data_IF_080902215642
#
_entry.id   IF_080902215642
#
_cell.length_a   1.000
_cell.length_b   1.000
_cell.length_c   1.000
_cell.angle_alpha   90.00
_cell.angle_beta   90.00
_cell.angle_gamma   90.00
#
_symmetry.space_group_name_H-M   'P 1'
#
loop_
_entity.id
_entity.type
_entity.pdbx_description
1 polymer ?
#
# COMPACT_ATOMS: atom_id res chain seq x y z
N UNK A 1 -19.86 -41.78 74.14
CA UNK A 1 -19.59 -41.43 75.46
C UNK A 1 -19.10 -39.66 75.55
N UNK A 2 -19.73 -38.96 76.15
CA UNK A 2 -19.14 -37.77 77.17
C UNK A 2 -18.76 -37.05 76.22
N UNK A 3 -19.46 -35.74 76.59
CA UNK A 3 -19.27 -34.06 76.00
C UNK A 3 -18.52 -33.92 77.95
N UNK A 4 -17.94 -33.32 78.06
CA UNK A 4 -17.92 -31.33 77.88
C UNK A 4 -17.32 -30.55 78.04
N UNK A 5 -17.18 -28.92 77.86
CA UNK A 5 -17.10 -27.97 78.62
C UNK A 5 -15.87 -27.19 78.40
N UNK A 6 -15.40 -26.08 78.68
CA UNK A 6 -15.96 -24.94 79.08
C UNK A 6 -15.30 -23.70 78.40
N UNK A 7 -16.65 -22.88 78.61
CA UNK A 7 -16.00 -21.01 78.20
C UNK A 7 -15.53 -20.59 78.79
N UNK A 8 -14.49 -19.42 78.29
CA UNK A 8 -13.75 -17.90 79.15
C UNK A 8 -14.09 -17.29 78.21
N UNK A 9 -14.65 -16.05 79.08
CA UNK A 9 -14.83 -14.76 78.38
C UNK A 9 -13.88 -13.46 79.25
N UNK A 10 -13.36 -13.15 78.31
CA UNK A 10 -12.43 -11.79 78.90
C UNK A 10 -12.79 -11.00 77.63
N UNK A 11 -13.08 -9.64 77.78
CA UNK A 11 -13.55 -8.33 77.22
C UNK A 11 -12.02 -7.82 77.64
N UNK A 12 -12.02 -6.42 76.30
CA UNK A 12 -11.65 -5.50 76.27
C UNK A 12 -10.09 -5.10 75.17
N UNK A 13 -10.10 -4.26 74.69
CA UNK A 13 -10.53 -2.88 74.85
C UNK A 13 -10.02 -2.13 72.87
N UNK A 14 -11.30 -1.47 72.81
CA UNK A 14 -11.06 -0.58 71.58
C UNK A 14 -10.20 0.67 71.78
N UNK A 15 -9.54 -0.06 70.54
CA UNK A 15 -8.31 1.09 70.33
C UNK A 15 -8.34 1.60 67.91
N UNK A 16 -9.13 2.50 68.40
CA UNK A 16 -9.93 3.46 66.40
C UNK A 16 -8.11 3.41 66.24
N UNK A 17 -7.39 2.76 65.24
CA UNK A 17 -6.31 3.57 64.46
C UNK A 17 -7.40 3.90 62.81
N UNK A 18 -7.34 4.91 62.89
CA UNK A 18 -7.31 5.64 61.75
C UNK A 18 -6.05 5.51 61.01
N UNK A 19 -6.45 4.48 59.85
CA UNK A 19 -5.92 3.78 58.41
C UNK A 19 -6.21 5.21 57.43
N UNK A 20 -5.08 6.45 57.50
CA UNK A 20 -5.04 7.27 56.43
C UNK A 20 -4.81 5.91 54.67
N UNK A 21 -5.79 6.42 54.30
CA UNK A 21 -5.67 5.76 53.00
C UNK A 21 -4.58 6.32 52.12
N UNK A 22 -3.58 6.06 51.68
CA UNK A 22 -2.96 6.62 50.62
C UNK A 22 -4.01 6.14 49.71
N UNK A 23 -3.91 7.49 48.47
CA UNK A 23 -4.59 7.33 47.16
C UNK A 23 -2.99 7.20 46.33
N UNK A 24 -3.08 6.11 45.79
CA UNK A 24 -1.42 5.81 44.93
C UNK A 24 -2.33 6.04 43.74
N UNK A 25 -1.97 7.21 43.13
CA UNK A 25 -2.24 7.63 41.55
C UNK A 25 -1.47 6.99 40.68
N UNK A 26 -1.85 5.82 40.30
CA UNK A 26 -1.05 5.02 38.97
C UNK A 26 -1.57 6.18 38.11
N UNK A 27 -0.76 6.52 36.53
CA UNK A 27 -0.68 7.32 35.94
C UNK A 27 -1.35 6.37 35.07
N UNK A 28 -2.50 6.06 33.99
CA UNK A 28 -2.83 5.33 33.16
C UNK A 28 -2.25 6.02 31.65
N UNK A 29 -0.98 5.39 31.32
CA UNK A 29 -0.59 5.34 30.37
C UNK A 29 -1.72 5.60 29.24
N UNK A 30 -1.65 6.34 28.29
CA UNK A 30 -2.40 6.34 27.18
C UNK A 30 -1.73 5.31 26.13
N UNK A 31 -2.42 4.34 26.03
CA UNK A 31 -2.46 3.93 25.10
C UNK A 31 -2.67 4.86 23.71
N UNK A 32 -1.09 5.35 22.78
CA UNK A 32 -1.74 5.72 21.72
C UNK A 32 -1.98 4.95 20.92
N UNK A 33 -3.43 4.90 20.45
CA UNK A 33 -4.28 4.08 19.39
C UNK A 33 -3.67 4.54 17.77
N UNK A 34 -3.02 3.45 17.47
CA UNK A 34 -2.62 3.69 15.69
C UNK A 34 -3.58 4.48 15.21
N UNK A 35 -2.78 5.19 14.47
CA UNK A 35 -3.47 6.39 13.55
C UNK A 35 -4.65 5.67 12.79
N UNK A 36 -6.16 6.15 13.25
CA UNK A 36 -7.43 5.97 12.49
C UNK A 36 -6.60 6.02 10.81
N UNK A 37 -7.04 5.26 9.88
CA UNK A 37 -6.61 5.05 8.21
C UNK A 37 -7.05 6.42 7.91
N UNK A 38 -6.15 7.14 7.13
CA UNK A 38 -6.10 8.31 6.48
C UNK A 38 -7.53 8.56 5.88
N UNK A 39 -8.37 9.43 5.69
CA UNK A 39 -9.38 9.51 4.51
C UNK A 39 -8.77 10.09 3.52
N UNK A 40 -9.25 9.78 2.50
CA UNK A 40 -9.21 11.04 1.27
C UNK A 40 -9.68 11.82 1.41
N UNK A 41 -9.07 13.13 1.26
CA UNK A 41 -9.92 14.92 0.84
C UNK A 41 -10.02 15.57 1.75
N UNK A 42 -8.67 16.14 2.32
CA UNK A 42 -8.17 16.72 3.20
C UNK A 42 -7.04 17.98 2.97
N UNK A 43 -6.87 19.12 3.32
CA UNK A 43 -6.35 20.33 2.78
C UNK A 43 -4.68 19.76 2.83
N UNK A 44 -4.10 18.93 3.32
CA UNK A 44 -2.79 17.81 3.36
C UNK A 44 -2.61 17.11 2.17
N UNK A 45 -4.00 17.01 1.89
CA UNK A 45 -3.61 16.12 0.26
C UNK A 45 -3.15 17.18 -0.95
N UNK A 46 -3.50 18.28 -0.80
CA UNK A 46 -3.04 19.54 -1.93
C UNK A 46 -1.99 19.75 -1.97
N UNK A 47 -1.47 19.43 -0.59
CA UNK A 47 0.40 19.62 -0.69
C UNK A 47 1.21 18.99 -0.88
N UNK A 48 0.18 17.37 -1.69
CA UNK A 48 1.10 16.92 -2.66
C UNK A 48 1.77 16.82 -4.07
N UNK A 49 0.94 18.20 -4.68
CA UNK A 49 1.21 18.65 -5.83
C UNK A 49 1.59 19.68 -6.06
N UNK A 50 2.16 19.76 -6.98
CA UNK A 50 2.95 21.32 -7.24
C UNK A 50 2.41 21.84 -8.56
N UNK A 51 1.60 20.96 -9.45
CA UNK A 51 1.24 21.86 -10.57
C UNK A 51 0.34 20.48 -11.41
N UNK A 52 0.03 20.98 -12.89
CA UNK A 52 -0.16 19.65 -13.84
C UNK A 52 0.64 19.29 -15.07
N UNK A 53 0.46 18.32 -15.31
CA UNK A 53 0.65 17.98 -17.00
C UNK A 53 -0.36 17.66 -18.28
N UNK A 54 -0.09 18.15 -19.16
CA UNK A 54 -1.46 18.56 -19.56
C UNK A 54 -1.40 16.63 -20.23
N UNK A 55 -3.05 16.06 -20.23
CA UNK A 55 -3.27 15.28 -20.68
C UNK A 55 -5.17 14.94 -20.61
N UNK A 56 -5.74 13.79 -21.48
CA UNK A 56 -6.77 13.90 -21.91
C UNK A 56 -7.72 12.25 -21.65
N UNK A 57 -8.90 12.46 -20.88
CA UNK A 57 -9.94 13.60 -20.33
C UNK A 57 -9.33 14.73 -19.43
N UNK A 58 -8.53 14.26 -18.88
CA UNK A 58 -8.13 14.83 -17.56
C UNK A 58 -6.47 15.57 -17.53
N UNK A 59 -6.16 16.75 -17.16
CA UNK A 59 -4.93 16.80 -16.82
C UNK A 59 -4.12 16.00 -15.41
N UNK A 60 -3.00 15.42 -15.91
CA UNK A 60 -2.49 14.65 -14.37
C UNK A 60 -1.68 15.41 -13.54
N UNK A 61 -2.16 15.82 -12.75
CA UNK A 61 -1.58 16.48 -11.26
C UNK A 61 -0.38 15.75 -10.92
N UNK A 62 0.82 16.62 -10.74
CA UNK A 62 2.51 16.23 -10.61
C UNK A 62 2.66 16.36 -9.63
N UNK A 63 3.02 15.55 -8.58
CA UNK A 63 3.87 15.38 -7.30
C UNK A 63 5.00 16.19 -7.01
N UNK A 64 4.83 16.37 -6.09
CA UNK A 64 6.35 17.26 -5.08
C UNK A 64 7.25 15.98 -4.73
N UNK A 65 8.32 16.27 -6.03
CA UNK A 65 8.84 14.81 -5.85
C UNK A 65 9.97 14.73 -4.23
N UNK A 66 10.09 16.28 -3.70
CA UNK A 66 10.60 16.34 -2.52
C UNK A 66 10.08 15.28 -1.23
N UNK A 67 8.89 15.27 -1.67
CA UNK A 67 8.11 14.68 -0.73
C UNK A 67 8.31 12.93 -0.76
N UNK A 68 8.89 12.79 -1.98
CA UNK A 68 9.53 11.00 -2.46
C UNK A 68 10.56 11.02 -1.39
N UNK A 69 10.80 9.77 -0.83
CA UNK A 69 12.11 9.17 -0.67
C UNK A 69 12.95 9.35 -1.75
N UNK A 70 14.34 9.82 -2.14
CA UNK A 70 15.04 9.34 -2.97
C UNK A 70 15.34 8.15 -3.80
N UNK A 71 15.42 7.24 -2.85
CA UNK A 71 15.56 5.60 -3.54
C UNK A 71 14.06 5.50 -4.78
N UNK A 72 13.27 6.04 -3.81
CA UNK A 72 11.90 5.41 -4.68
C UNK A 72 11.98 6.87 -6.29
N UNK A 73 12.56 7.80 -6.18
CA UNK A 73 11.96 8.68 -7.53
C UNK A 73 12.29 7.96 -8.71
N UNK A 74 11.99 8.15 -9.79
CA UNK A 74 11.83 7.87 -11.45
C UNK A 74 13.92 8.21 -11.43
N UNK A 75 14.90 6.87 -11.93
CA UNK A 75 15.69 7.42 -12.00
C UNK A 75 16.39 5.96 -13.35
N UNK A 76 17.42 6.67 -13.98
CA UNK A 76 18.29 5.07 -14.50
C UNK A 76 19.57 4.58 -13.62
N UNK A 77 19.07 3.11 -13.61
CA UNK A 77 20.04 2.98 -12.71
C UNK A 77 20.84 1.45 -13.69
N UNK A 78 22.39 0.92 -13.16
CA UNK A 78 22.61 0.04 -13.79
C UNK A 78 21.76 -1.48 -13.58
N UNK A 79 21.57 -2.08 -14.59
CA UNK A 79 20.70 -3.25 -14.71
C UNK A 79 21.90 -5.02 -15.01
N UNK A 80 21.89 -5.84 -14.27
CA UNK A 80 22.86 -6.39 -14.15
C UNK A 80 22.26 -7.86 -14.15
N UNK A 81 20.56 -7.61 -14.15
CA UNK A 81 19.73 -8.87 -14.59
C UNK A 81 19.70 -9.69 -15.90
N UNK A 82 19.51 -11.09 -15.86
CA UNK A 82 19.09 -11.58 -17.31
C UNK A 82 18.10 -11.20 -17.73
N UNK A 83 17.02 -10.63 -17.78
CA UNK A 83 15.72 -10.18 -18.28
C UNK A 83 16.53 -9.00 -19.78
N UNK A 84 15.73 -10.10 -20.71
CA UNK A 84 15.38 -8.95 -21.71
C UNK A 84 15.27 -7.55 -22.04
N UNK A 85 16.09 -6.37 -22.64
CA UNK A 85 15.48 -5.19 -22.99
C UNK A 85 14.10 -5.17 -23.06
N UNK A 86 13.15 -4.49 -22.49
CA UNK A 86 11.90 -4.00 -23.10
C UNK A 86 11.11 -4.97 -21.58
N UNK A 87 12.02 -5.35 -20.95
CA UNK A 87 11.24 -6.60 -19.99
C UNK A 87 10.87 -5.26 -19.05
N UNK A 88 9.64 -5.65 -18.19
CA UNK A 88 9.20 -4.98 -17.05
C UNK A 88 9.35 -5.96 -15.72
N UNK A 89 10.27 -5.68 -14.60
CA UNK A 89 10.72 -5.91 -13.79
C UNK A 89 10.18 -5.98 -12.55
N UNK A 90 9.11 -6.08 -11.93
CA UNK A 90 8.70 -5.75 -10.75
C UNK A 90 9.06 -6.65 -8.98
N UNK A 91 10.02 -5.76 -8.87
CA UNK A 91 10.82 -6.08 -7.38
C UNK A 91 9.77 -6.00 -6.15
N UNK A 92 8.98 -6.72 -5.63
CA UNK A 92 8.06 -6.18 -4.51
C UNK A 92 8.48 -5.94 -3.12
N UNK A 93 9.73 -6.72 -2.61
CA UNK A 93 10.67 -6.04 -1.36
C UNK A 93 11.03 -5.28 -1.82
N UNK A 94 11.95 -4.71 -2.76
CA UNK A 94 12.54 -3.44 -2.53
C UNK A 94 11.51 -2.07 -3.21
N UNK A 95 10.29 -2.73 -3.56
CA UNK A 95 9.10 -1.60 -4.32
C UNK A 95 9.63 -1.05 -4.79
N UNK A 96 10.23 -1.26 -5.89
CA UNK A 96 10.66 -0.94 -7.44
C UNK A 96 10.16 -1.52 -8.50
N UNK A 97 9.70 -0.98 -9.87
CA UNK A 97 9.79 -1.16 -10.64
C UNK A 97 10.75 -0.86 -11.54
N UNK A 98 11.41 -1.88 -12.92
CA UNK A 98 12.33 -1.53 -13.86
C UNK A 98 11.95 -1.88 -14.79
N UNK A 99 12.01 -1.10 -15.68
CA UNK A 99 11.92 -0.78 -17.52
C UNK A 99 13.11 -1.71 -17.75
N UNK A 100 13.05 -2.68 -18.59
CA UNK A 100 14.84 -3.03 -18.34
C UNK A 100 15.28 -2.32 -20.23
N UNK A 101 16.55 -2.13 -20.33
CA UNK A 101 16.94 -1.29 -21.63
C UNK A 101 17.84 -1.69 -21.62
N UNK A 102 18.76 -1.40 -23.15
CA UNK A 102 19.98 -1.90 -24.04
C UNK A 102 21.12 -1.13 -23.24
N UNK A 103 22.36 -1.98 -23.25
CA UNK A 103 23.21 -1.23 -22.80
C UNK A 103 23.34 -1.78 -21.03
N UNK A 104 22.51 -2.50 -20.59
CA UNK A 104 22.83 -2.89 -18.98
C UNK A 104 22.71 -1.86 -17.88
N UNK A 105 21.32 -1.55 -18.62
CA UNK A 105 20.74 -0.34 -17.81
C UNK A 105 19.82 -0.27 -18.09
N UNK A 106 18.47 0.28 -16.66
CA UNK A 106 17.17 -0.10 -16.49
C UNK A 106 16.27 1.77 -16.12
N UNK A 107 15.51 1.58 -16.36
CA UNK A 107 14.58 2.59 -15.97
C UNK A 107 13.58 2.43 -15.25
N UNK A 108 14.41 2.68 -13.63
CA UNK A 108 13.72 2.03 -12.19
C UNK A 108 12.59 3.54 -11.88
N UNK A 109 11.49 2.48 -11.45
CA UNK A 109 10.78 3.83 -10.70
C UNK A 109 10.34 3.24 -9.50
N UNK A 110 9.77 3.72 -8.32
CA UNK A 110 9.24 3.48 -7.27
C UNK A 110 7.78 2.78 -7.24
N UNK A 111 7.09 1.58 -6.73
CA UNK A 111 5.92 1.46 -6.49
C UNK A 111 5.51 1.35 -4.92
N UNK A 112 4.18 1.63 -5.14
CA UNK A 112 3.62 0.90 -3.71
C UNK A 112 3.28 -0.36 -4.22
N UNK A 113 3.38 -1.21 -3.20
CA UNK A 113 2.82 -2.98 -3.94
C UNK A 113 1.38 -3.12 -2.51
N UNK A 114 1.14 -4.57 -2.59
CA UNK A 114 -0.26 -5.38 -2.05
C UNK A 114 0.84 -5.49 -0.60
N UNK A 115 -0.33 -5.81 0.14
CA UNK A 115 -0.16 -6.18 1.50
C UNK A 115 0.29 -7.66 1.68
N UNK A 116 1.00 -7.74 2.59
CA UNK A 116 1.76 -9.67 2.16
C UNK A 116 0.71 -10.54 2.38
N UNK A 117 0.70 -11.07 1.67
CA UNK A 117 -0.15 -11.94 1.23
C UNK A 117 -1.47 -12.00 0.32
N UNK A 118 -1.17 -10.67 -0.47
CA UNK A 118 -2.38 -9.66 -1.53
C UNK A 118 -1.28 -9.88 -2.54
N UNK A 119 -0.25 -9.72 -2.57
CA UNK A 119 0.75 -9.60 -4.03
C UNK A 119 0.64 -10.84 -4.43
N UNK A 120 0.37 -10.70 -5.91
CA UNK A 120 1.10 -12.12 -6.70
C UNK A 120 2.70 -11.53 -7.37
N UNK A 121 2.96 -12.48 -7.47
CA UNK A 121 4.34 -13.06 -8.02
C UNK A 121 4.21 -13.72 -9.35
N UNK A 122 5.07 -14.11 -10.14
CA UNK A 122 4.81 -15.10 -11.46
C UNK A 122 5.29 -13.77 -12.61
N UNK A 123 4.86 -14.80 -13.86
CA UNK A 123 5.07 -14.26 -15.40
C UNK A 123 4.12 -13.54 -16.02
N UNK A 124 3.50 -12.78 -16.25
CA UNK A 124 3.16 -12.02 -16.99
C UNK A 124 3.04 -11.38 -18.19
N UNK A 125 2.04 -11.29 -19.16
CA UNK A 125 2.47 -9.85 -19.92
C UNK A 125 1.02 -9.04 -20.04
N UNK A 126 1.31 -7.83 -20.54
CA UNK A 126 0.53 -6.77 -20.39
C UNK A 126 -0.47 -7.06 -21.62
N UNK A 127 -1.75 -7.87 -21.13
CA UNK A 127 -2.93 -8.10 -21.94
C UNK A 127 -3.69 -6.54 -23.08
N UNK A 128 -3.39 -6.03 -21.58
CA UNK A 128 -4.37 -4.99 -21.97
C UNK A 128 -3.96 -3.40 -21.48
N UNK A 129 -4.27 -2.16 -22.20
CA UNK A 129 -4.00 -0.56 -21.90
C UNK A 129 -4.85 0.31 -21.70
N UNK A 130 -4.97 0.82 -20.35
CA UNK A 130 -6.45 1.72 -20.08
C UNK A 130 -5.91 2.97 -19.80
N UNK A 131 -6.18 4.44 -20.17
CA UNK A 131 -6.59 5.45 -20.15
C UNK A 131 -7.63 6.25 -19.06
N UNK A 132 -7.03 6.66 -18.00
CA UNK A 132 -7.95 7.47 -17.23
C UNK A 132 -9.03 6.16 -16.75
N UNK A 133 -8.84 4.47 -16.61
CA UNK A 133 -10.07 3.75 -16.44
C UNK A 133 -10.84 3.74 -15.54
N UNK A 134 -11.87 3.35 -15.71
CA UNK A 134 -12.95 2.92 -14.53
C UNK A 134 -12.81 1.95 -13.55
N UNK A 135 -13.01 2.25 -12.11
CA UNK A 135 -12.40 1.50 -11.40
C UNK A 135 -13.55 0.58 -10.52
N UNK A 136 -13.65 -0.72 -10.46
CA UNK A 136 -14.26 -1.13 -9.40
C UNK A 136 -13.69 -2.25 -8.40
N UNK A 137 -14.05 -2.52 -6.97
CA UNK A 137 -13.24 -3.28 -6.51
C UNK A 137 -13.52 -4.58 -6.70
N UNK A 138 -12.49 -5.35 -6.46
CA UNK A 138 -12.46 -6.74 -6.43
C UNK A 138 -13.44 -7.63 -5.66
N UNK A 139 -13.89 -9.14 -5.55
CA UNK A 139 -14.37 -9.56 -5.03
C UNK A 139 -14.48 -9.24 -3.45
N UNK A 140 -12.63 -9.91 -3.38
CA UNK A 140 -11.80 -9.87 -2.16
C UNK A 140 -12.11 -8.75 -1.26
N UNK A 141 -12.23 -7.45 -2.27
CA UNK A 141 -12.24 -5.96 -1.39
C UNK A 141 -13.45 -5.46 -0.89
N UNK A 142 -14.49 -6.67 -1.71
CA UNK A 142 -16.01 -6.39 -1.45
C UNK A 142 -16.20 -7.29 -0.08
N UNK A 143 -15.44 -8.61 0.00
CA UNK A 143 -15.83 -9.16 1.16
C UNK A 143 -15.20 -8.39 2.42
N UNK A 144 -13.79 -7.82 2.38
CA UNK A 144 -13.35 -7.32 3.56
C UNK A 144 -14.02 -5.83 4.09
N UNK A 145 -15.05 -4.89 3.05
CA UNK A 145 -15.76 -4.23 2.98
C UNK A 145 -16.72 -4.32 2.09
N UNK A 146 -17.50 -4.69 2.92
CA UNK A 146 -19.42 -4.56 2.04
C UNK A 146 -20.06 -3.32 1.97
N UNK A 147 -19.44 -1.92 2.52
CA UNK A 147 -19.77 -0.89 2.37
C UNK A 147 -18.85 -0.04 1.44
N UNK A 148 -17.88 -0.80 0.77
CA UNK A 148 -16.77 -0.30 -0.41
C UNK A 148 -17.93 -0.14 -1.80
N UNK A 149 -17.27 1.50 -2.24
CA UNK A 149 -17.77 1.92 -3.22
C UNK A 149 -18.15 0.93 -4.37
N UNK A 150 -18.87 1.45 -5.22
CA UNK A 150 -18.94 -0.28 -6.24
C UNK A 150 -18.49 -0.09 -7.75
N UNK A 151 -18.28 1.45 -7.94
CA UNK A 151 -17.51 1.82 -8.82
C UNK A 151 -17.04 3.20 -8.68
N UNK A 152 -16.30 3.74 -9.28
CA UNK A 152 -15.35 5.14 -9.58
C UNK A 152 -14.99 5.07 -10.87
N UNK A 153 -15.36 5.96 -11.65
CA UNK A 153 -15.45 6.71 -13.28
C UNK A 153 -13.78 7.73 -12.99
N UNK A 154 -13.51 6.97 -14.13
CA UNK A 154 -11.95 7.72 -14.68
C UNK A 154 -11.60 9.27 -14.41
N UNK A 155 -11.20 9.50 -13.82
CA UNK A 155 -10.64 10.76 -13.45
C UNK A 155 -9.12 10.81 -12.28
N UNK A 156 -9.30 11.88 -11.63
CA UNK A 156 -8.36 12.64 -10.78
C UNK A 156 -8.35 11.68 -9.33
N UNK A 157 -9.79 11.79 -9.10
CA UNK A 157 -9.80 11.04 -7.55
C UNK A 157 -10.00 9.35 -7.57
N UNK A 158 -9.35 8.98 -9.13
CA UNK A 158 -9.75 7.46 -9.37
C UNK A 158 -8.58 6.64 -8.66
N UNK A 159 -8.99 5.76 -7.72
CA UNK A 159 -7.71 4.62 -7.40
C UNK A 159 -6.77 4.16 -8.42
N UNK A 160 -7.17 4.13 -10.08
CA UNK A 160 -6.32 3.65 -10.58
C UNK A 160 -5.91 4.79 -11.01
N UNK A 161 -5.92 5.92 -10.90
CA UNK A 161 -4.78 6.69 -11.56
C UNK A 161 -5.35 7.22 -12.92
N UNK A 162 -4.02 7.93 -13.60
CA UNK A 162 -4.20 8.24 -15.33
C UNK A 162 -4.08 6.68 -16.13
N UNK A 163 -3.59 6.30 -15.59
CA UNK A 163 -3.24 4.82 -16.30
C UNK A 163 -3.14 3.63 -15.89
N UNK A 164 -3.40 2.73 -16.65
CA UNK A 164 -3.35 1.22 -16.13
C UNK A 164 -2.94 -0.09 -17.17
N UNK A 165 -1.96 -0.59 -16.59
CA UNK A 165 -1.28 -2.05 -17.16
C UNK A 165 -1.82 -3.08 -17.10
N UNK A 166 -3.50 -3.61 -17.62
CA UNK A 166 -3.53 -5.05 -17.18
C UNK A 166 -2.67 -6.57 -17.89
N UNK A 167 -2.61 -7.09 -16.23
CA UNK A 167 -1.61 -8.17 -16.59
C UNK A 167 -2.68 -9.38 -16.74
N UNK A 168 -1.80 -10.44 -17.78
CA UNK A 168 -2.69 -11.52 -18.52
C UNK A 168 -1.16 -12.79 -18.19
N UNK A 169 -1.78 -13.77 -17.68
CA UNK A 169 -1.04 -14.91 -17.90
C UNK A 169 -1.23 -15.68 -18.71
N UNK A 170 -1.06 -16.02 -19.82
CA UNK A 170 -1.62 -16.93 -21.09
C UNK A 170 -2.84 -15.53 -21.59
N UNK A 171 -3.69 -16.40 -21.90
CA UNK A 171 -5.45 -15.54 -22.10
C UNK A 171 -6.10 -15.41 -20.94
N UNK A 172 -5.85 -15.58 -19.44
CA UNK A 172 -6.50 -15.38 -18.84
C UNK A 172 -5.91 -14.24 -17.84
N UNK A 173 -7.18 -12.94 -17.70
CA UNK A 173 -6.48 -11.73 -16.92
C UNK A 173 -6.39 -12.14 -14.98
N UNK A 174 -5.36 -11.90 -14.97
CA UNK A 174 -4.85 -12.08 -13.56
C UNK A 174 -5.25 -10.77 -12.34
N UNK A 175 -6.15 -10.23 -12.58
CA UNK A 175 -6.99 -9.26 -11.56
C UNK A 175 -5.52 -8.29 -11.28
N UNK A 176 -4.19 -8.35 -11.53
CA UNK A 176 -3.30 -7.51 -11.53
C UNK A 176 -2.92 -6.33 -12.15
N UNK A 177 -2.62 -5.53 -11.87
CA UNK A 177 -2.18 -4.21 -12.42
C UNK A 177 -1.32 -3.79 -12.02
N UNK A 178 -0.55 -2.74 -13.04
CA UNK A 178 0.49 -1.43 -12.71
C UNK A 178 -0.44 -0.40 -13.29
N UNK A 179 -0.56 0.42 -12.60
CA UNK A 179 -1.66 1.71 -12.93
C UNK A 179 -1.02 2.75 -11.52
N UNK A 180 -1.60 4.39 -11.98
CA UNK A 180 -1.35 5.34 -11.50
C UNK A 180 -2.43 4.95 -10.01
N UNK A 181 -2.15 6.30 -9.41
CA UNK A 181 -2.87 6.48 -7.67
C UNK A 181 -2.99 8.27 -7.29
N UNK A 182 -4.20 8.01 -7.10
CA UNK A 182 -4.76 9.20 -6.03
C UNK A 182 -4.43 9.28 -4.95
N UNK A 183 -3.28 8.23 -4.34
CA UNK A 183 -2.45 8.53 -2.88
C UNK A 183 -1.02 8.46 -3.28
N UNK A 184 -0.37 9.74 -3.67
CA UNK A 184 1.14 9.92 -4.14
C UNK A 184 2.16 9.20 -2.91
N UNK A 185 1.50 9.36 -1.35
CA UNK A 185 2.02 9.27 -0.26
C UNK A 185 2.01 7.44 -0.16
N UNK A 186 1.31 6.61 -0.57
CA UNK A 186 1.32 5.26 -0.63
C UNK A 186 2.48 4.40 -1.56
N UNK A 187 3.39 5.75 -2.37
CA UNK A 187 5.17 4.82 -3.21
C UNK A 187 5.54 4.74 -2.04
N UNK A 188 6.10 3.31 -2.25
CA UNK A 188 7.45 3.28 -1.01
C UNK A 188 6.93 1.99 -0.14
N UNK A 189 5.33 1.88 -0.09
CA UNK A 189 4.68 1.21 0.85
C UNK A 189 4.12 0.10 0.62
N UNK A 190 3.71 -0.92 1.63
CA UNK A 190 2.58 -2.03 1.16
C UNK A 190 1.34 -1.67 1.76
N UNK A 191 0.17 -1.20 0.90
CA UNK A 191 -0.86 -0.65 1.64
C UNK A 191 -1.79 -1.09 0.28
N UNK A 192 -1.94 -1.22 -0.63
CA UNK A 192 -2.29 -1.77 -1.89
C UNK A 192 -3.22 -3.45 -1.41
N UNK A 193 -4.19 -3.78 -2.21
CA UNK A 193 -5.00 -5.01 -2.35
C UNK A 193 -4.47 -5.70 -3.09
N UNK A 194 -2.70 -5.51 -3.55
CA UNK A 194 -2.18 -6.57 -4.60
C UNK A 194 -1.77 -6.04 -5.50
N UNK A 195 -1.85 -4.50 -6.42
CA UNK A 195 -1.88 -4.37 -7.60
C UNK A 195 -0.79 -3.70 -7.72
N UNK A 196 0.34 -3.07 -8.15
CA UNK A 196 1.48 -2.29 -8.31
C UNK A 196 1.03 -0.93 -8.72
N UNK A 197 1.08 0.08 -7.64
CA UNK A 197 1.16 1.26 -8.04
C UNK A 197 2.12 2.41 -7.91
N UNK A 198 1.84 3.38 -8.70
CA UNK A 198 3.20 4.48 -9.32
C UNK A 198 2.47 5.73 -9.49
N UNK A 199 3.41 6.70 -9.13
CA UNK A 199 3.41 7.84 -9.68
C UNK A 199 2.45 8.11 -10.79
N UNK A 200 1.17 9.79 -11.09
CA UNK A 200 0.39 8.97 -11.85
C UNK A 200 1.79 9.28 -13.45
N UNK A 201 2.15 10.90 -13.41
CA UNK A 201 3.46 10.74 -14.27
C UNK A 201 4.56 10.19 -14.38
N UNK A 202 4.64 9.22 -13.29
CA UNK A 202 5.33 7.67 -13.89
C UNK A 202 4.42 6.68 -14.68
N UNK A 203 3.51 6.33 -14.52
CA UNK A 203 2.39 5.55 -14.89
C UNK A 203 2.42 5.68 -16.54
N UNK A 204 2.34 7.31 -16.61
CA UNK A 204 2.18 8.03 -18.01
C UNK A 204 3.00 7.60 -18.83
N UNK A 205 4.86 7.83 -18.13
CA UNK A 205 5.85 7.75 -19.03
C UNK A 205 5.92 6.27 -19.32
N UNK A 206 5.64 5.00 -18.18
CA UNK A 206 5.93 3.95 -18.55
C UNK A 206 5.16 3.40 -19.73
N UNK A 207 3.63 4.22 -19.34
CA UNK A 207 2.72 3.52 -20.86
C UNK A 207 3.02 3.94 -21.70
N UNK A 208 3.82 5.03 -22.00
CA UNK A 208 4.13 5.59 -23.52
C UNK A 208 5.39 4.43 -24.25
N UNK A 209 5.84 4.08 -23.22
CA UNK A 209 7.38 2.72 -23.79
C UNK A 209 6.59 1.67 -23.85
N UNK A 210 5.89 1.44 -23.48
CA UNK A 210 5.79 -0.36 -23.36
C UNK A 210 4.09 -0.60 -24.18
N UNK A 211 4.55 -1.35 -25.35
CA UNK A 211 3.36 -1.86 -25.68
C UNK A 211 2.77 -2.82 -24.90
N UNK A 212 1.46 -3.42 -25.32
CA UNK A 212 0.85 -4.73 -25.03
C UNK A 212 1.45 -5.86 -25.63
N UNK A 213 1.53 -6.76 -25.28
CA UNK A 213 2.23 -7.96 -25.11
C UNK A 213 3.80 -7.68 -24.56
N UNK A 214 3.94 -7.12 -23.87
CA UNK A 214 5.20 -6.89 -22.90
C UNK A 214 5.35 -7.67 -22.03
N UNK A 215 6.68 -8.44 -21.82
CA UNK A 215 7.03 -9.37 -20.95
C UNK A 215 6.12 -8.70 -19.37
N UNK A 216 6.28 -9.22 -18.24
CA UNK A 216 6.14 -8.35 -16.80
C UNK A 216 6.28 -9.18 -16.10
N UNK A 217 7.40 -9.65 -15.09
CA UNK A 217 8.24 -10.38 -14.20
C UNK A 217 7.92 -9.68 -12.80
N UNK A 218 7.38 -11.03 -11.74
CA UNK A 218 6.55 -9.85 -10.23
C UNK A 218 7.62 -10.67 -9.72
N UNK A 219 8.90 -10.38 -8.81
CA UNK A 219 9.48 -11.07 -7.97
C UNK A 219 9.05 -10.78 -6.33
N UNK A 220 9.33 -11.84 -5.40
CA UNK A 220 9.43 -11.80 -4.00
C UNK A 220 10.52 -12.81 -3.78
N UNK A 221 11.21 -12.03 -2.61
CA UNK A 221 12.06 -13.18 -2.36
C UNK A 221 13.56 -13.43 -3.19
N UNK A 222 13.80 -12.53 -3.87
CA UNK A 222 14.17 -12.72 -5.42
C UNK A 222 13.80 -13.59 -6.03
N UNK A 223 12.60 -13.94 -6.58
CA UNK A 223 12.01 -15.34 -6.94
C UNK A 223 10.93 -15.18 -7.68
N UNK A 224 10.99 -15.63 -8.65
CA UNK A 224 9.54 -15.03 -9.87
C UNK A 224 8.31 -16.15 -9.58
N UNK A 225 9.53 -17.71 -9.28
CA UNK A 225 8.18 -18.77 -9.48
C UNK A 225 8.30 -19.20 -7.91
N UNK A 226 7.26 -19.87 -7.57
CA UNK A 226 7.56 -21.00 -6.29
C UNK A 226 7.69 -21.73 -6.04
#
# INVERSE_FOLDING_TARGET
MAAPRTADKSARTSTRRVLLAAFCRIPLAACQSSKPGRMAGGDDDAAWYIGTMPDKPFDVPLVDRSRIDPKYRRQEVAYSGPEAPGTIVVDIDKRHLALVQEGGTALQYGVGVGKAGFSWKGDARIGRKGVWPDWSPTTTMVSLNPGIERSRKGGIDNPLGARALYLYNGNRDTLFRIHGTNEPWSIGEQLSSGCVRMLNEDIVDLYERVPVGTQVLVKRNGKYRV
#
